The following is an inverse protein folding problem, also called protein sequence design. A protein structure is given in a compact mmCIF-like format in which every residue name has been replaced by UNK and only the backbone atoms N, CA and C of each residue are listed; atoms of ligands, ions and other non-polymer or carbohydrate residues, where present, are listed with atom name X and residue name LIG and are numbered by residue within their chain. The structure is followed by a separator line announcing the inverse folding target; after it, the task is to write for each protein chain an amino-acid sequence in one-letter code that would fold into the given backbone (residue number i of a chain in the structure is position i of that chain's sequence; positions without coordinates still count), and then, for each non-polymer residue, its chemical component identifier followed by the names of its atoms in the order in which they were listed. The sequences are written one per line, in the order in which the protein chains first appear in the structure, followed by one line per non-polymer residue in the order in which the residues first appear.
data_IF_719083379273
#
_entry.id   IF_719083379273
#
_cell.length_a   1.000
_cell.length_b   1.000
_cell.length_c   1.000
_cell.angle_alpha   90.00
_cell.angle_beta   90.00
_cell.angle_gamma   90.00
#
_symmetry.space_group_name_H-M   'P 1'
#
loop_
_entity.id
_entity.type
_entity.pdbx_description
1 polymer ?
#
# COMPACT_ATOMS: atom_id res chain seq x y z
N UNK A 1 1.62 -9.56 9.65
CA UNK A 1 1.78 -8.29 8.88
C UNK A 1 1.71 -8.24 7.88
N UNK A 2 0.40 -6.87 7.38
CA UNK A 2 0.20 -6.73 6.11
C UNK A 2 0.80 -5.34 5.82
N UNK A 3 0.74 -5.23 4.48
CA UNK A 3 1.18 -3.83 3.75
C UNK A 3 0.53 -3.55 2.70
N UNK A 4 -0.27 -2.01 3.08
CA UNK A 4 -0.81 -1.57 1.96
C UNK A 4 -0.72 -1.40 0.68
N UNK A 5 -0.60 -1.27 -0.49
CA UNK A 5 -0.10 -0.90 -1.46
C UNK A 5 -0.81 1.07 -1.88
N UNK A 6 -0.45 1.64 -3.21
CA UNK A 6 -1.71 2.30 -2.80
C UNK A 6 -2.63 1.73 -3.71
N UNK A 7 -2.92 0.96 -4.90
CA UNK A 7 -3.80 0.52 -5.42
C UNK A 7 -5.19 0.07 -3.83
N UNK A 8 -4.59 -0.48 -3.16
CA UNK A 8 -5.60 -1.36 -1.87
C UNK A 8 -6.24 0.13 -1.26
N UNK A 9 -5.16 1.09 -0.82
CA UNK A 9 -5.41 2.00 -0.19
C UNK A 9 -6.80 2.69 -0.76
N UNK A 10 -6.58 3.23 -2.30
CA UNK A 10 -7.16 3.90 -2.87
C UNK A 10 -8.67 3.22 -2.91
N UNK A 11 -8.98 2.29 -3.20
CA UNK A 11 -9.90 0.96 -3.29
C UNK A 11 -10.85 1.22 -1.91
N UNK A 12 -10.27 1.05 -0.83
CA UNK A 12 -10.77 1.59 0.51
C UNK A 12 -11.14 3.09 -0.04
N UNK A 13 -10.42 4.08 0.05
CA UNK A 13 -10.96 5.76 -0.15
C UNK A 13 -12.05 5.34 -0.95
N UNK A 14 -12.34 4.80 -1.79
CA UNK A 14 -13.11 4.94 -2.85
C UNK A 14 -14.58 4.32 -2.43
N UNK A 15 -14.27 3.45 -1.03
CA UNK A 15 -15.67 2.32 -0.70
C UNK A 15 -15.90 1.33 -2.25
N UNK A 16 -14.71 1.01 -2.80
CA UNK A 16 -15.40 -0.21 -3.41
C UNK A 16 -15.55 -1.32 -3.10
N UNK A 17 -16.23 -2.03 -3.44
CA UNK A 17 -16.77 -3.66 -3.15
C UNK A 17 -15.20 -4.84 -2.74
N UNK A 18 -14.21 -4.33 -4.08
CA UNK A 18 -13.27 -5.28 -3.69
C UNK A 18 -12.27 -5.06 -2.65
N UNK A 19 -12.56 -3.61 -1.96
CA UNK A 19 -12.04 -3.25 -0.86
C UNK A 19 -12.10 -3.85 0.86
N UNK A 20 -13.30 -4.95 0.56
CA UNK A 20 -14.07 -5.34 1.82
C UNK A 20 -12.82 -5.93 2.18
N UNK A 21 -12.06 -6.60 1.49
CA UNK A 21 -10.15 -7.20 2.76
C UNK A 21 -9.55 -6.38 3.35
N UNK A 22 -9.72 -4.69 3.10
CA UNK A 22 -9.00 -4.13 3.57
C UNK A 22 -9.73 -3.49 4.36
N UNK A 23 -10.76 -3.19 4.48
CA UNK A 23 -11.97 -3.11 5.73
C UNK A 23 -11.44 -3.78 7.12
N UNK A 24 -11.66 -5.15 6.38
CA UNK A 24 -11.66 -6.51 7.55
C UNK A 24 -10.25 -6.41 8.15
N UNK A 25 -9.22 -5.90 7.19
CA UNK A 25 -7.39 -5.88 7.52
C UNK A 25 -8.00 -5.09 9.16
N UNK A 26 -8.47 -4.13 8.49
CA UNK A 26 -8.30 -2.42 9.59
C UNK A 26 -9.08 -2.27 11.11
N UNK A 27 -10.24 -3.58 11.00
CA UNK A 27 -11.14 -3.63 11.69
C UNK A 27 -10.19 -4.79 12.55
N UNK A 28 -9.47 -5.66 12.23
CA UNK A 28 -8.68 -6.61 13.09
C UNK A 28 -7.22 -5.93 13.69
N UNK A 29 -6.76 -4.69 12.74
CA UNK A 29 -6.00 -4.38 13.01
C UNK A 29 -6.09 -2.98 15.01
N UNK A 30 -7.17 -2.52 14.50
CA UNK A 30 -8.10 -1.91 15.88
C UNK A 30 -8.22 -2.48 16.95
N UNK A 31 -8.28 -4.04 16.59
CA UNK A 31 -8.92 -5.09 17.51
C UNK A 31 -7.45 -5.62 17.96
N UNK A 32 -6.63 -5.31 17.76
CA UNK A 32 -5.12 -6.25 17.85
C UNK A 32 -4.68 -7.20 17.39
N UNK A 33 -5.62 -7.62 16.28
CA UNK A 33 -5.18 -9.17 15.39
C UNK A 33 -4.50 -9.04 14.60
N UNK A 34 -3.83 -7.93 14.19
CA UNK A 34 -2.65 -8.19 13.24
C UNK A 34 -1.90 -6.53 12.64
N UNK A 35 -1.21 -6.12 11.99
CA UNK A 35 -0.67 -5.22 12.01
C UNK A 35 -0.62 -4.74 10.73
N UNK A 36 -1.33 -3.61 10.20
CA UNK A 36 -1.20 -3.12 8.86
C UNK A 36 -0.29 -2.02 8.80
N UNK A 37 0.40 -1.99 7.86
CA UNK A 37 1.63 -0.60 7.47
C UNK A 37 1.20 -0.38 6.19
N UNK A 38 1.57 0.85 5.87
CA UNK A 38 1.86 1.45 4.85
C UNK A 38 3.21 2.26 3.79
N UNK A 39 3.89 2.56 3.07
CA UNK A 39 5.24 3.43 3.00
C UNK A 39 4.29 4.98 2.75
N UNK A 40 5.36 5.72 3.39
CA UNK A 40 5.03 7.22 3.01
C UNK A 40 5.03 7.21 1.55
N UNK A 41 6.07 6.78 0.86
CA UNK A 41 5.70 6.54 -0.71
C UNK A 41 4.52 6.33 -1.30
N UNK A 42 3.99 5.46 -0.81
CA UNK A 42 2.37 4.89 -1.08
C UNK A 42 1.23 6.23 -1.13
N UNK A 43 1.82 6.30 -0.06
CA UNK A 43 0.86 7.25 0.73
C UNK A 43 1.14 8.79 -0.02
N UNK A 44 2.18 9.16 -0.52
CA UNK A 44 2.29 9.93 -1.44
C UNK A 44 1.89 9.88 -2.98
N UNK A 45 1.97 8.88 -3.13
CA UNK A 45 0.94 8.56 -4.57
C UNK A 45 -0.36 8.71 -4.18
N UNK A 46 -1.06 7.70 -3.63
CA UNK A 46 -2.09 8.39 -3.12
C UNK A 46 -2.59 9.59 -3.19
N UNK A 47 -2.10 10.49 -2.36
CA UNK A 47 -2.44 11.99 -2.53
C UNK A 47 -2.22 12.80 -3.67
N UNK A 48 -1.26 12.62 -4.72
CA UNK A 48 -1.49 13.21 -6.14
C UNK A 48 -2.08 12.72 -6.79
N UNK A 49 -2.60 11.52 -6.73
CA UNK A 49 -3.68 11.37 -7.48
C UNK A 49 -4.76 11.57 -7.24
N UNK A 50 -5.08 11.89 -6.01
CA UNK A 50 -6.11 12.49 -5.65
C UNK A 50 -6.54 13.77 -5.97
N UNK A 51 -5.23 14.79 -5.76
CA UNK A 51 -5.29 15.96 -6.03
C UNK A 51 -5.89 16.42 -7.39
N UNK A 52 -4.73 15.44 -8.35
CA UNK A 52 -4.72 16.22 -9.78
C UNK A 52 -6.09 15.65 -9.80
N UNK A 53 -7.18 14.20 -9.97
CA UNK A 53 -8.31 13.57 -10.27
C UNK A 53 -9.34 14.50 -9.64
N UNK A 54 -9.57 14.94 -8.62
CA UNK A 54 -10.31 15.58 -6.95
C UNK A 54 -10.30 16.78 -6.71
N UNK A 55 -9.09 17.04 -7.19
CA UNK A 55 -8.67 18.72 -6.12
C UNK A 55 -7.99 18.38 -5.06
N UNK A 56 -7.46 19.62 -4.59
CA UNK A 56 -6.21 19.62 -3.08
C UNK A 56 -7.35 19.70 -1.90
N UNK A 57 -8.60 19.70 -2.07
CA UNK A 57 -9.41 19.60 -0.76
C UNK A 57 -9.60 18.09 -0.19
N UNK A 58 -10.05 17.23 -1.43
CA UNK A 58 -10.08 16.00 -1.74
C UNK A 58 -9.11 14.84 -0.51
N UNK A 59 -7.72 15.75 -1.09
CA UNK A 59 -6.34 14.93 -0.96
C UNK A 59 -6.33 15.55 0.38
N UNK A 60 -6.42 16.38 1.18
CA UNK A 60 -6.23 17.12 2.72
C UNK A 60 -7.88 16.31 3.60
N UNK A 61 -8.54 15.56 2.93
CA UNK A 61 -9.80 15.08 3.14
C UNK A 61 -9.37 13.42 3.83
N UNK A 62 -8.47 12.82 2.68
CA UNK A 62 -8.09 11.41 2.48
C UNK A 62 -7.04 11.58 3.19
N UNK A 63 -6.23 12.47 3.20
CA UNK A 63 -5.34 12.30 4.68
C UNK A 63 -5.46 12.35 5.86
N UNK A 64 -6.60 13.28 6.20
CA UNK A 64 -6.76 13.17 7.37
C UNK A 64 -7.38 11.57 8.04
N UNK A 65 -8.25 11.27 6.88
CA UNK A 65 -8.82 10.10 6.94
C UNK A 65 -7.52 9.01 7.42
N UNK A 66 -6.44 8.52 6.83
CA UNK A 66 -5.42 8.11 6.38
C UNK A 66 -5.01 8.07 8.20
N UNK A 67 -4.54 8.88 8.16
CA UNK A 67 -4.01 9.77 9.60
C UNK A 67 -4.75 8.94 11.06
N UNK A 68 -5.88 8.55 10.27
CA UNK A 68 -7.08 8.29 11.99
C UNK A 68 -7.24 6.68 11.13
N UNK A 69 -6.46 5.66 10.43
CA UNK A 69 -6.80 4.25 10.72
C UNK A 69 -5.80 4.00 11.48
N UNK A 70 -6.11 2.70 11.80
CA UNK A 70 -5.02 1.77 12.72
C UNK A 70 -3.81 1.33 12.03
N UNK A 71 -2.98 1.96 11.05
CA UNK A 71 -1.82 1.52 10.55
C UNK A 71 -0.77 2.37 10.71
N UNK A 72 0.27 2.17 10.62
CA UNK A 72 1.56 2.57 10.75
C UNK A 72 2.02 3.27 9.27
N UNK A 73 2.77 4.37 9.14
CA UNK A 73 3.15 4.79 7.88
C UNK A 73 4.94 5.09 8.18
N UNK A 74 5.30 3.85 7.21
CA UNK A 74 6.36 3.72 6.95
C UNK A 74 7.07 5.17 6.74
N UNK A 75 8.34 5.54 7.01
CA UNK A 75 9.37 6.29 6.78
C UNK A 75 10.46 5.43 5.07
N UNK A 76 10.68 6.58 4.21
CA UNK A 76 11.88 6.16 3.10
C UNK A 76 12.95 6.99 3.72
N UNK A 77 13.38 6.46 4.24
CA UNK A 77 15.24 6.21 4.68
C UNK A 77 15.90 5.82 3.45
N UNK A 78 17.16 6.86 3.43
CA UNK A 78 18.41 6.38 2.54
C UNK A 78 18.67 4.87 2.34
N UNK A 79 18.11 3.74 3.32
CA UNK A 79 18.52 2.07 3.12
C UNK A 79 17.24 1.76 2.35
N UNK A 80 16.28 2.00 2.72
CA UNK A 80 14.76 1.99 1.98
C UNK A 80 15.23 2.07 0.30
N UNK A 81 14.92 3.76 -0.01
CA UNK A 81 15.37 3.83 -1.22
C UNK A 81 16.60 3.31 -2.28
N UNK A 82 17.66 2.77 -1.38
CA UNK A 82 18.55 1.80 -2.27
C UNK A 82 18.08 0.55 -2.41
N UNK A 83 17.31 0.20 -1.11
CA UNK A 83 16.99 -0.96 -1.69
C UNK A 83 15.81 -0.91 -3.06
N UNK A 84 14.85 0.01 -2.49
CA UNK A 84 13.74 -0.20 -3.66
C UNK A 84 13.94 -0.11 -5.31
N UNK A 85 15.48 0.98 -5.08
CA UNK A 85 16.22 1.14 -6.33
C UNK A 85 16.44 -0.38 -7.29
N UNK A 86 16.95 -1.15 -6.26
CA UNK A 86 17.29 -1.96 -6.68
C UNK A 86 16.85 -3.00 -7.36
N UNK A 87 15.10 -2.81 -6.32
CA UNK A 87 13.95 -4.23 -6.87
C UNK A 87 13.31 -3.65 -8.34
N UNK A 88 13.39 -2.17 -8.26
CA UNK A 88 12.35 -1.88 -9.87
C UNK A 88 13.81 -1.70 -10.89
N UNK A 89 14.90 -1.84 -10.60
CA UNK A 89 16.06 -1.80 -11.95
C UNK A 89 16.20 -3.40 -11.94
N UNK A 90 15.41 -4.71 -10.85
CA UNK A 90 15.58 -5.90 -11.48
C UNK A 90 14.69 -6.34 -11.41
N UNK A 91 13.08 -5.65 -11.73
CA UNK A 91 11.60 -6.33 -12.00
C UNK A 91 10.87 -5.68 -12.48
N UNK A 92 9.90 -5.70 -13.19
CA UNK A 92 8.82 -5.03 -13.96
C UNK A 92 7.78 -4.36 -13.00
N UNK A 93 8.00 -3.73 -11.82
CA UNK A 93 7.59 -2.72 -11.44
C UNK A 93 7.53 -1.42 -11.11
N UNK A 94 6.57 -0.43 -11.01
CA UNK A 94 6.68 1.24 -10.93
C UNK A 94 7.85 0.90 -9.51
N UNK A 95 8.68 2.38 -9.44
CA UNK A 95 9.05 2.64 -8.20
C UNK A 95 8.47 2.67 -6.87
N UNK A 96 7.11 3.43 -6.72
CA UNK A 96 5.98 3.41 -5.44
C UNK A 96 6.14 1.70 -4.90
N UNK A 97 5.60 1.23 -6.02
CA UNK A 97 5.17 -0.72 -5.82
C UNK A 97 6.49 -1.13 -5.12
N UNK A 98 7.79 -0.54 -5.76
CA UNK A 98 9.48 -1.14 -5.59
C UNK A 98 9.18 -1.05 -3.46
N UNK A 99 8.61 0.45 -3.03
CA UNK A 99 8.85 0.26 -1.48
C UNK A 99 7.72 -0.01 -0.68
N UNK A 100 6.68 -0.75 -1.34
CA UNK A 100 5.23 -1.80 -0.65
C UNK A 100 5.86 -2.68 -0.58
N UNK A 101 7.23 -3.88 -1.79
CA UNK A 101 7.87 -5.06 -1.48
C UNK A 101 8.71 -5.17 -0.95
N UNK A 102 9.72 -3.79 -0.39
CA UNK A 102 11.08 -3.88 0.45
C UNK A 102 10.21 -3.38 2.18
N UNK A 103 8.91 -2.79 1.95
CA UNK A 103 8.21 -2.92 3.62
C UNK A 103 7.77 -4.01 3.97
N UNK A 104 7.17 -5.19 2.92
CA UNK A 104 6.73 -6.31 3.19
C UNK A 104 8.10 -7.64 3.66
N UNK A 105 9.05 -7.21 2.68
CA UNK A 105 10.26 -8.16 3.15
C UNK A 105 10.53 -7.88 4.34
N UNK A 106 10.83 -7.02 4.80
CA UNK A 106 11.47 -6.19 6.11
C UNK A 106 10.92 -6.69 7.31
N UNK A 107 9.34 -6.58 6.66
CA UNK A 107 8.38 -7.08 8.14
C UNK A 107 8.29 -8.47 7.86
N UNK A 108 8.42 -9.01 6.98
CA UNK A 108 8.11 -10.88 6.55
C UNK A 108 6.71 -10.87 6.51
N UNK A 109 5.93 -9.54 5.96
CA UNK A 109 4.99 -9.21 5.82
C UNK A 109 4.04 -10.10 4.34
N UNK A 110 2.69 -9.25 4.36
CA UNK A 110 2.22 -9.86 2.71
C UNK A 110 1.62 -8.45 2.29
N UNK A 111 2.05 -7.98 1.06
CA UNK A 111 1.52 -7.14 0.12
C UNK A 111 0.25 -7.49 -0.06
N UNK A 112 -0.96 -6.65 0.14
CA UNK A 112 -2.28 -6.60 -0.34
C UNK A 112 -2.39 -6.11 -1.17
N UNK A 113 -2.65 -6.32 -2.64
CA UNK A 113 -2.77 -5.31 -3.67
C UNK A 113 -4.30 -5.64 -4.55
N UNK A 114 -4.47 -4.55 -5.72
CA UNK A 114 -5.16 -5.26 -6.89
C UNK A 114 -4.34 -5.18 -8.12
N UNK A 115 -2.70 -4.99 -7.81
CA UNK A 115 -2.35 -3.96 -9.09
C UNK A 115 -1.90 -5.14 -9.90
N UNK A 116 -2.23 -5.51 -11.10
CA UNK A 116 -1.42 -6.55 -11.97
C UNK A 116 0.53 -6.88 -11.98
N UNK A 117 0.94 -5.69 -11.73
CA UNK A 117 2.33 -5.47 -11.70
C UNK A 117 2.87 -6.43 -10.65
N UNK A 118 2.13 -6.36 -9.66
CA UNK A 118 2.61 -7.62 -8.68
C UNK A 118 2.37 -9.03 -8.79
N UNK A 119 1.86 -9.35 -10.40
CA UNK A 119 2.03 -10.70 -10.38
C UNK A 119 3.27 -11.75 -11.26
N UNK A 120 4.65 -10.23 -10.99
CA UNK A 120 5.54 -11.04 -11.47
C UNK A 120 7.06 -10.72 -10.52
N UNK A 121 6.62 -10.92 -9.04
CA UNK A 121 7.18 -10.47 -7.57
C UNK A 121 6.77 -11.48 -6.65
N UNK A 122 6.35 -12.86 -7.29
CA UNK A 122 6.01 -14.00 -6.56
C UNK A 122 7.67 -14.46 -5.46
N UNK A 123 8.67 -13.91 -6.28
CA UNK A 123 9.75 -14.56 -5.87
C UNK A 123 10.65 -13.48 -4.83
N UNK A 124 9.88 -12.47 -4.52
CA UNK A 124 10.20 -11.18 -3.16
C UNK A 124 9.76 -11.36 -2.40
N UNK A 125 8.05 -11.33 -3.02
CA UNK A 125 7.16 -10.85 -1.89
C UNK A 125 5.57 -12.04 -1.51
N UNK A 126 5.20 -12.30 -0.45
CA UNK A 126 3.74 -12.90 -0.67
C UNK A 126 2.75 -11.79 -0.88
N UNK A 127 1.78 -12.10 -2.09
CA UNK A 127 0.86 -11.31 -2.03
C UNK A 127 -0.92 -11.63 -2.05
N UNK A 128 -1.42 -11.04 -1.70
CA UNK A 128 -2.76 -11.75 -1.46
C UNK A 128 -3.69 -10.44 -2.38
N UNK A 129 -4.74 -10.89 -2.68
CA UNK A 129 -5.29 -9.96 -4.40
C UNK A 129 -6.81 -9.54 -3.59
N UNK A 130 -6.71 -8.32 -3.90
CA UNK A 130 -8.14 -8.02 -3.45
C UNK A 130 -9.07 -9.04 -4.49
N UNK A 131 -10.16 -9.06 -3.80
CA UNK A 131 -11.56 -9.81 -4.69
C UNK A 131 -11.30 -8.94 -5.91
N UNK A 132 -11.78 -9.94 -6.84
CA UNK A 132 -11.99 -9.41 -8.31
C UNK A 132 -11.15 -8.67 -8.67
N UNK A 133 -10.17 -8.64 -8.60
CA UNK A 133 -8.70 -8.07 -9.04
C UNK A 133 -7.86 -8.58 -9.64
N UNK A 134 -7.89 -10.75 -9.94
CA UNK A 134 -7.09 -11.02 -10.76
C UNK A 134 -7.17 -11.31 -11.92
#
# INVERSE_FOLDING_TARGET
MYVLDAFALMAYLKGEPSAQRVRDLLSDAENRKCQVYLSIINLGEVLYNLERNNGLNKAHEALTIIQSLPLEILPADNQTVFAAAHVKATHPVSYADAFAIIAAQRLNGVVLTGDPEFNDVADLVEVEWLAGNR
#
